data_IF_778176607686
#
_entry.id   IF_778176607686
#
_cell.length_a   1.000
_cell.length_b   1.000
_cell.length_c   1.000
_cell.angle_alpha   90.00
_cell.angle_beta   90.00
_cell.angle_gamma   90.00
#
_symmetry.space_group_name_H-M   'P 1'
#
loop_
_entity.id
_entity.type
_entity.pdbx_description
1 polymer ?
#
# COMPACT_ATOMS: atom_id res chain seq x y z
N UNK A 1 0.85 19.56 -4.01
CA UNK A 1 -0.26 18.21 -4.41
C UNK A 1 -1.21 19.15 -5.14
N UNK A 2 -2.01 17.62 -5.87
CA UNK A 2 -2.85 18.25 -7.12
C UNK A 2 -4.18 18.03 -6.05
N UNK A 3 -4.73 19.27 -6.77
CA UNK A 3 -6.14 19.81 -5.90
C UNK A 3 -7.46 19.26 -6.49
N UNK A 4 -7.56 18.99 -7.69
CA UNK A 4 -8.53 18.51 -8.66
C UNK A 4 -9.01 16.80 -8.30
N UNK A 5 -8.65 16.11 -7.76
CA UNK A 5 -9.27 15.33 -6.88
C UNK A 5 -10.41 15.46 -6.38
N UNK A 6 -11.09 14.13 -6.53
CA UNK A 6 -12.03 14.00 -5.19
C UNK A 6 -12.15 13.03 -4.32
N UNK A 7 -12.25 13.13 -3.19
CA UNK A 7 -12.65 11.74 -1.86
C UNK A 7 -13.91 11.64 -1.62
N UNK A 8 -15.04 10.75 -2.53
CA UNK A 8 -16.42 10.73 -1.74
C UNK A 8 -16.83 10.61 -0.97
N UNK A 9 -15.96 9.35 -0.06
CA UNK A 9 -16.90 8.87 0.80
C UNK A 9 -15.57 8.45 2.10
N UNK A 10 -14.94 9.43 2.76
CA UNK A 10 -13.97 9.08 4.02
C UNK A 10 -14.36 8.70 5.05
N UNK A 11 -13.59 7.91 5.54
CA UNK A 11 -13.82 8.08 7.06
C UNK A 11 -13.99 8.85 8.06
N UNK A 12 -14.06 9.10 9.36
CA UNK A 12 -13.85 9.86 10.33
C UNK A 12 -12.13 10.20 10.18
N UNK A 13 -12.42 11.49 10.14
CA UNK A 13 -11.02 12.60 10.15
C UNK A 13 -10.28 12.02 11.18
N UNK A 14 -8.83 11.68 10.94
CA UNK A 14 -8.00 11.49 12.35
C UNK A 14 -6.62 12.17 12.00
N UNK A 15 -5.78 12.38 13.18
CA UNK A 15 -5.10 13.02 13.69
C UNK A 15 -4.04 12.68 12.77
N UNK A 16 -2.99 13.69 12.07
CA UNK A 16 -1.52 13.36 11.86
C UNK A 16 -0.76 12.61 12.63
N UNK A 17 -0.36 12.74 14.05
CA UNK A 17 -0.11 11.93 15.16
C UNK A 17 0.07 10.43 15.50
N UNK A 18 -2.11 10.38 15.03
CA UNK A 18 -2.35 8.81 15.33
C UNK A 18 -1.72 8.43 14.10
N UNK A 19 -2.12 8.92 12.82
CA UNK A 19 -1.44 8.35 11.97
C UNK A 19 0.31 7.32 12.04
N UNK A 20 0.84 8.28 12.21
CA UNK A 20 2.53 8.02 12.54
C UNK A 20 2.70 7.17 13.68
N UNK A 21 2.20 7.10 14.79
CA UNK A 21 1.74 5.98 16.02
C UNK A 21 1.18 4.33 15.22
N UNK A 22 0.07 4.65 14.35
CA UNK A 22 -0.19 3.34 13.74
C UNK A 22 0.97 2.84 12.64
N UNK A 23 1.87 3.67 11.96
CA UNK A 23 2.69 3.26 11.40
C UNK A 23 3.76 2.52 11.69
N UNK A 24 4.53 3.05 13.07
CA UNK A 24 5.60 2.56 14.10
C UNK A 24 5.01 1.29 14.94
N UNK A 25 3.52 1.09 15.03
CA UNK A 25 2.96 -0.26 14.99
C UNK A 25 3.30 -1.13 14.57
N UNK A 26 3.68 -0.93 13.13
CA UNK A 26 4.14 -1.93 11.88
C UNK A 26 5.50 -1.61 11.49
N UNK A 27 6.34 -1.49 12.22
CA UNK A 27 7.68 -0.71 12.12
C UNK A 27 7.93 0.22 10.75
N UNK A 28 7.09 0.92 10.64
CA UNK A 28 7.63 2.08 9.27
C UNK A 28 7.17 3.27 9.67
N UNK A 29 7.73 4.24 9.12
CA UNK A 29 7.55 5.75 9.25
C UNK A 29 6.56 6.38 8.05
N UNK A 30 5.47 6.65 8.00
CA UNK A 30 4.78 6.87 6.94
C UNK A 30 5.36 8.06 6.56
N UNK A 31 4.97 8.72 4.92
CA UNK A 31 5.91 9.79 4.59
C UNK A 31 4.63 11.11 4.94
N UNK A 32 5.25 12.03 4.73
CA UNK A 32 4.49 12.92 5.18
C UNK A 32 3.28 13.60 4.22
N UNK A 33 3.35 13.30 2.82
CA UNK A 33 2.32 13.86 2.07
C UNK A 33 1.09 13.02 2.05
N UNK A 34 1.72 11.58 2.52
CA UNK A 34 0.39 10.74 2.25
C UNK A 34 -0.31 10.72 3.59
N UNK A 35 0.46 10.93 4.40
CA UNK A 35 -0.05 10.95 6.11
C UNK A 35 -1.62 12.60 6.34
N UNK A 36 -0.41 13.42 5.42
CA UNK A 36 -1.73 15.42 4.91
C UNK A 36 -2.99 14.68 4.60
N UNK A 37 -2.85 13.70 3.79
CA UNK A 37 -3.85 13.47 2.63
C UNK A 37 -4.78 12.51 3.60
N UNK A 38 -4.10 11.52 4.23
CA UNK A 38 -5.17 10.51 5.18
C UNK A 38 -5.56 10.56 6.25
N UNK A 39 -5.31 12.06 6.54
CA UNK A 39 -6.09 12.36 8.09
C UNK A 39 -7.84 12.90 7.80
N UNK A 40 -7.92 13.17 6.47
CA UNK A 40 -9.16 13.83 6.11
C UNK A 40 -9.95 12.55 5.07
N UNK A 41 -9.04 12.02 4.36
CA UNK A 41 -9.50 10.93 3.05
C UNK A 41 -9.35 9.65 3.46
N UNK A 42 -8.87 8.82 4.36
CA UNK A 42 -8.73 7.36 5.08
C UNK A 42 -9.89 6.75 4.88
N UNK A 43 -9.58 5.96 4.24
CA UNK A 43 -11.16 4.91 3.82
C UNK A 43 -11.57 5.15 2.47
N UNK A 44 -11.84 6.68 2.43
CA UNK A 44 -12.03 6.87 0.39
C UNK A 44 -11.66 6.16 -0.52
N UNK A 45 -12.58 6.12 -1.54
CA UNK A 45 -11.60 5.81 -3.25
C UNK A 45 -11.62 7.41 -3.42
N UNK A 46 -10.85 7.59 -4.65
CA UNK A 46 -10.52 9.18 -5.51
C UNK A 46 -11.24 9.34 -6.60
N UNK A 47 -11.28 10.17 -7.30
CA UNK A 47 -11.65 10.20 -8.83
C UNK A 47 -10.99 11.57 -9.25
N UNK A 48 -10.07 11.48 -10.26
CA UNK A 48 -9.92 9.78 -11.18
C UNK A 48 -9.15 9.03 -10.82
N UNK A 49 -9.70 7.92 -10.99
CA UNK A 49 -9.01 6.58 -10.37
C UNK A 49 -8.40 5.53 -11.18
N UNK A 50 -8.05 6.02 -12.48
CA UNK A 50 -7.19 4.91 -12.92
C UNK A 50 -5.29 5.31 -13.12
N UNK A 51 -4.76 4.56 -12.97
CA UNK A 51 -3.30 4.69 -13.38
C UNK A 51 -2.57 3.73 -13.86
N UNK A 52 -1.60 3.67 -14.13
CA UNK A 52 -0.90 2.73 -15.23
C UNK A 52 0.38 1.96 -14.36
N UNK A 53 0.22 0.59 -14.74
CA UNK A 53 1.31 -0.32 -13.72
C UNK A 53 1.99 -1.18 -14.67
N UNK A 54 3.41 -1.08 -15.34
CA UNK A 54 3.86 -2.11 -16.25
C UNK A 54 3.16 -1.78 -17.46
N UNK A 55 2.88 -1.32 -18.19
CA UNK A 55 1.48 -1.00 -19.16
C UNK A 55 0.12 -1.22 -19.05
N UNK A 56 -0.02 -2.12 -17.78
CA UNK A 56 -1.84 -2.12 -17.53
C UNK A 56 -2.37 -1.17 -16.73
N UNK A 57 -3.54 -0.53 -17.02
CA UNK A 57 -4.24 0.07 -16.41
C UNK A 57 -4.96 -0.30 -15.50
N UNK A 58 -4.79 0.10 -14.30
CA UNK A 58 -5.22 -0.69 -12.99
C UNK A 58 -6.19 0.82 -12.56
N UNK A 59 -7.13 -0.05 -10.86
CA UNK A 59 -7.90 0.94 -10.73
C UNK A 59 -7.63 1.00 -9.31
N UNK A 60 -7.52 2.11 -8.95
CA UNK A 60 -7.90 2.84 -7.14
C UNK A 60 -8.95 2.83 -6.84
N UNK A 61 -8.89 1.53 -5.67
CA UNK A 61 -9.84 0.82 -5.12
C UNK A 61 -9.97 1.98 -3.96
N UNK A 62 -9.41 2.10 -2.56
CA UNK A 62 -9.68 3.03 -1.57
C UNK A 62 -8.40 3.29 -0.88
N UNK A 63 -8.05 4.23 -0.16
CA UNK A 63 -6.83 4.27 1.16
C UNK A 63 -7.47 3.24 2.21
N UNK A 64 -6.56 2.97 2.41
CA UNK A 64 -6.76 1.59 3.81
C UNK A 64 -7.47 2.97 4.78
N UNK A 65 -8.68 2.46 5.87
CA UNK A 65 -9.15 3.48 6.87
C UNK A 65 -8.05 3.12 8.51
N UNK A 66 -7.91 3.85 8.58
CA UNK A 66 -7.49 4.28 10.59
C UNK A 66 -8.70 3.73 11.25
N UNK A 67 -10.09 3.19 10.98
CA UNK A 67 -11.29 2.55 11.84
C UNK A 67 -11.07 1.45 12.20
N UNK A 68 -10.37 1.06 13.77
CA UNK A 68 -10.40 0.22 14.20
C UNK A 68 -11.50 -1.13 13.51
N UNK A 69 -12.47 -0.79 13.72
CA UNK A 69 -13.72 -1.64 13.34
C UNK A 69 -13.95 -1.43 12.08
N UNK A 70 -13.51 -1.13 11.24
CA UNK A 70 -13.48 -1.43 9.22
C UNK A 70 -12.64 -2.43 9.22
N UNK A 71 -13.14 -3.06 8.24
CA UNK A 71 -12.67 -4.52 7.23
C UNK A 71 -11.79 -3.97 6.93
N UNK A 72 -11.28 -2.64 6.29
CA UNK A 72 -10.28 -2.17 5.45
C UNK A 72 -9.19 -1.05 6.48
N UNK A 73 -9.33 -1.65 7.70
CA UNK A 73 -8.43 -1.29 8.86
C UNK A 73 -6.95 -1.41 8.64
N UNK A 74 -5.76 -0.50 8.31
CA UNK A 74 -4.89 -1.03 7.49
C UNK A 74 -3.77 -1.51 8.47
N UNK A 75 -3.72 -1.76 10.22
CA UNK A 75 -3.17 -2.73 10.60
C UNK A 75 -3.74 -4.22 10.50
N UNK A 76 -4.79 -4.31 10.37
CA UNK A 76 -5.49 -5.36 10.00
C UNK A 76 -4.98 -6.20 8.13
N UNK A 77 -5.75 -5.15 7.66
CA UNK A 77 -5.08 -5.87 5.95
C UNK A 77 -3.55 -5.78 5.97
N UNK A 78 -2.64 -4.98 6.73
CA UNK A 78 -0.99 -5.34 6.78
C UNK A 78 -1.04 -6.98 7.45
N UNK A 79 -1.46 -7.28 8.49
CA UNK A 79 -1.04 -8.21 9.41
C UNK A 79 -1.81 -9.70 8.73
N UNK A 80 -2.68 -9.56 7.42
CA UNK A 80 -3.40 -10.11 6.43
C UNK A 80 -2.32 -10.52 5.73
N UNK A 81 -1.89 -9.35 4.90
CA UNK A 81 -0.81 -9.77 3.54
C UNK A 81 0.53 -9.85 4.43
N UNK A 82 1.18 -9.43 5.44
CA UNK A 82 2.61 -9.34 6.14
C UNK A 82 3.10 -10.96 5.65
N UNK A 83 2.53 -12.53 6.36
CA UNK A 83 3.11 -13.52 5.36
C UNK A 83 3.05 -13.77 3.78
N UNK A 84 3.01 -12.77 3.27
CA UNK A 84 2.76 -13.43 1.33
C UNK A 84 3.48 -12.06 0.81
N UNK A 85 4.10 -10.61 1.15
CA UNK A 85 4.11 -9.52 0.58
C UNK A 85 5.54 -9.49 1.23
N UNK A 86 6.92 -8.81 0.26
CA UNK A 86 8.12 -8.57 1.37
C UNK A 86 8.30 -7.78 2.36
N UNK A 87 9.22 -7.72 3.02
CA UNK A 87 8.85 -7.07 4.26
C UNK A 87 9.16 -5.75 4.33
N UNK A 88 9.71 -4.84 3.53
CA UNK A 88 9.80 -3.97 3.79
C UNK A 88 8.53 -3.35 2.63
N UNK A 89 7.47 -4.02 2.31
CA UNK A 89 5.94 -3.33 1.94
C UNK A 89 5.28 -2.95 3.09
N UNK A 90 4.41 -2.00 3.14
CA UNK A 90 3.59 -1.43 4.22
C UNK A 90 2.43 -1.58 3.03
N UNK A 91 1.16 -1.71 3.01
CA UNK A 91 0.06 -1.78 2.04
C UNK A 91 -0.69 -0.11 2.67
N UNK A 92 -0.98 0.98 1.83
CA UNK A 92 -1.90 1.96 2.41
C UNK A 92 -3.24 2.04 1.67
N UNK A 93 -3.32 1.09 0.24
CA UNK A 93 -4.60 0.79 -0.43
C UNK A 93 -4.46 0.06 -1.17
N UNK A 94 -5.55 -0.29 -1.52
CA UNK A 94 -6.13 -1.78 -2.50
C UNK A 94 -6.95 -1.17 -3.61
N UNK A 95 -6.51 -2.26 -4.63
CA UNK A 95 -7.65 -2.36 -6.05
C UNK A 95 -8.70 -3.13 -5.63
N UNK A 96 -10.17 -3.11 -6.50
CA UNK A 96 -11.09 -3.30 -6.14
C UNK A 96 -10.65 -5.25 -6.59
N UNK A 97 -9.50 -5.33 -7.04
CA UNK A 97 -9.21 -6.63 -7.45
C UNK A 97 -8.07 -7.68 -6.84
N UNK A 98 -8.11 -7.30 -5.50
CA UNK A 98 -7.45 -7.69 -4.21
C UNK A 98 -5.65 -7.53 -4.27
N UNK A 99 -5.47 -6.51 -4.99
CA UNK A 99 -4.01 -6.09 -5.57
C UNK A 99 -3.87 -5.49 -4.57
N UNK A 100 -2.93 -4.76 -3.78
CA UNK A 100 -2.50 -3.51 -3.12
C UNK A 100 -1.58 -2.93 -3.63
N UNK A 101 -1.59 -1.36 -3.09
CA UNK A 101 -0.52 -0.57 -3.48
C UNK A 101 0.52 -0.32 -2.26
N UNK A 102 1.05 -0.35 -2.36
CA UNK A 102 2.17 0.02 -1.22
C UNK A 102 3.23 0.86 -1.18
N UNK A 103 3.83 0.85 0.28
CA UNK A 103 5.35 1.70 0.25
C UNK A 103 6.11 0.81 0.52
N UNK A 104 7.17 1.39 -0.34
CA UNK A 104 8.20 0.20 -0.25
C UNK A 104 9.43 0.81 0.12
N UNK A 105 9.96 0.22 1.39
CA UNK A 105 11.14 1.09 1.87
C UNK A 105 12.18 0.08 1.78
N UNK A 106 12.61 -0.45 0.77
CA UNK A 106 13.85 -1.83 0.66
C UNK A 106 15.04 -0.64 0.28
N UNK A 107 15.17 0.11 -0.59
CA UNK A 107 16.35 1.08 -0.75
C UNK A 107 16.44 2.17 0.08
N UNK A 108 15.18 3.03 0.78
CA UNK A 108 15.58 3.96 1.90
C UNK A 108 14.42 3.77 3.03
N UNK A 109 14.69 4.14 3.92
CA UNK A 109 13.74 3.91 5.37
C UNK A 109 13.07 4.66 5.78
N UNK A 110 13.37 6.10 4.93
CA UNK A 110 12.75 7.75 4.72
C UNK A 110 11.97 8.23 4.25
N UNK A 111 12.21 7.46 2.66
CA UNK A 111 11.69 8.21 1.62
C UNK A 111 11.49 6.79 0.61
N UNK A 112 10.31 5.98 1.06
CA UNK A 112 9.45 5.39 0.16
C UNK A 112 8.84 4.95 -1.24
N UNK A 113 8.96 4.61 -1.76
CA UNK A 113 8.41 4.34 -3.14
C UNK A 113 7.19 3.50 -3.01
N UNK A 114 6.23 4.02 -4.36
CA UNK A 114 4.85 3.50 -4.22
C UNK A 114 5.02 2.53 -5.23
N UNK A 115 4.79 1.37 -5.04
CA UNK A 115 4.69 -0.03 -5.80
C UNK A 115 3.40 -0.20 -5.87
N UNK A 116 3.09 -1.20 -6.69
CA UNK A 116 1.51 -2.52 -7.08
C UNK A 116 2.57 -4.15 -6.64
N UNK A 117 1.06 -4.35 -5.34
CA UNK A 117 1.89 -5.71 -5.35
C UNK A 117 0.66 -6.41 -5.99
N UNK A 118 0.77 -7.49 -6.88
CA UNK A 118 0.17 -8.37 -7.56
C UNK A 118 -0.12 -9.87 -6.80
N UNK A 119 -1.05 -10.02 -6.67
CA UNK A 119 -1.67 -11.11 -5.78
C UNK A 119 -1.79 -12.82 -6.07
N UNK A 120 -1.97 -12.33 -7.57
CA UNK A 120 -2.30 -13.87 -8.63
C UNK A 120 -1.49 -14.98 -8.41
N UNK A 121 0.04 -14.58 -7.92
CA UNK A 121 1.13 -15.25 -8.04
C UNK A 121 2.03 -15.61 -6.89
N UNK A 122 0.81 -14.76 -5.82
CA UNK A 122 1.66 -15.02 -4.57
C UNK A 122 1.60 -16.04 -3.13
N UNK A 123 2.67 -16.64 -3.07
CA UNK A 123 2.01 -17.47 -2.06
C UNK A 123 2.71 -17.28 -0.74
N UNK A 124 2.17 -17.75 0.28
CA UNK A 124 2.93 -17.61 1.35
C UNK A 124 4.20 -17.92 2.32
N UNK A 125 5.06 -16.98 2.47
CA UNK A 125 6.56 -17.15 2.66
C UNK A 125 7.25 -18.60 3.01
N UNK A 126 6.45 -18.84 4.22
CA UNK A 126 6.67 -20.21 5.04
C UNK A 126 6.53 -21.09 4.66
N UNK A 127 5.15 -21.22 3.38
CA UNK A 127 4.54 -22.35 2.85
C UNK A 127 5.66 -22.29 1.57
N UNK A 128 6.33 -21.33 1.13
CA UNK A 128 7.17 -21.83 0.07
C UNK A 128 8.21 -22.05 0.29
N UNK A 129 8.90 -21.82 1.57
CA UNK A 129 10.31 -21.81 1.94
C UNK A 129 10.04 -23.85 2.46
N UNK A 130 9.01 -23.78 3.17
CA UNK A 130 9.24 -25.36 3.02
C UNK A 130 9.00 -26.91 2.19
N UNK A 131 7.77 -25.94 1.32
CA UNK A 131 7.69 -26.64 0.13
C UNK A 131 8.95 -26.59 -1.04
N UNK A 132 9.53 -25.47 -1.05
CA UNK A 132 10.48 -26.02 -1.89
C UNK A 132 11.75 -25.58 -1.22
N UNK A 133 12.11 -25.88 -0.34
CA UNK A 133 13.40 -25.73 0.64
C UNK A 133 14.07 -24.10 0.17
N UNK A 134 13.52 -23.58 0.66
CA UNK A 134 13.87 -21.97 -0.04
C UNK A 134 14.43 -21.56 1.67
N UNK A 135 15.35 -20.71 1.42
CA UNK A 135 16.07 -19.78 2.77
C UNK A 135 14.98 -18.53 3.06
N UNK A 136 15.51 -18.04 3.81
CA UNK A 136 14.71 -17.12 3.76
C UNK A 136 15.06 -15.57 2.89
N UNK A 137 16.36 -15.31 2.89
CA UNK A 137 16.93 -14.78 1.70
C UNK A 137 15.98 -14.73 0.04
N UNK A 138 15.46 -15.94 -0.16
CA UNK A 138 15.17 -16.77 -1.33
C UNK A 138 13.82 -16.41 -1.60
N UNK A 139 13.10 -16.69 -0.35
CA UNK A 139 11.34 -16.20 -0.82
C UNK A 139 11.22 -14.59 -0.75
N UNK A 140 12.09 -14.25 0.19
CA UNK A 140 12.01 -12.82 0.12
C UNK A 140 12.28 -12.39 -1.42
N UNK A 141 13.10 -12.49 -2.32
CA UNK A 141 13.21 -12.33 -3.49
C UNK A 141 12.40 -13.11 -4.52
N UNK A 142 11.98 -14.16 -4.23
CA UNK A 142 10.73 -14.79 -4.84
C UNK A 142 9.40 -13.42 -4.68
N UNK A 143 9.09 -13.08 -3.79
CA UNK A 143 8.19 -12.29 -2.54
C UNK A 143 8.07 -10.97 -3.73
N UNK A 144 9.59 -10.59 -4.23
CA UNK A 144 9.74 -9.29 -5.08
C UNK A 144 9.27 -9.53 -6.82
N UNK A 145 9.23 -10.80 -7.06
CA UNK A 145 8.17 -11.38 -8.33
C UNK A 145 7.30 -10.24 -8.49
N UNK A 146 6.40 -10.27 -7.77
CA UNK A 146 4.90 -9.70 -7.50
C UNK A 146 4.66 -8.05 -7.28
N UNK A 147 6.20 -7.69 -7.04
CA UNK A 147 5.98 -6.02 -6.93
C UNK A 147 6.29 -4.98 -8.17
N UNK A 148 5.39 -4.08 -8.52
CA UNK A 148 6.12 -3.36 -9.69
C UNK A 148 5.85 -1.76 -9.67
N UNK A 149 6.88 -1.16 -9.98
CA UNK A 149 7.31 0.12 -9.30
C UNK A 149 6.10 0.84 -9.97
N UNK A 150 5.63 2.19 -9.36
CA UNK A 150 4.52 3.15 -9.61
C UNK A 150 5.50 4.31 -9.77
N UNK A 151 5.78 4.53 -8.83
CA UNK A 151 6.05 6.26 -8.52
C UNK A 151 7.40 7.14 -7.26
N UNK A 152 7.87 7.57 -7.13
CA UNK A 152 8.71 7.86 -6.33
C UNK A 152 8.41 8.30 -5.40
N UNK A 153 6.76 9.18 -5.03
CA UNK A 153 6.45 9.74 -3.79
C UNK A 153 4.87 8.98 -4.13
N UNK A 154 4.33 9.21 -2.79
CA UNK A 154 2.48 9.46 -2.79
C UNK A 154 1.93 10.93 -3.57
N UNK A 155 2.69 11.95 -3.50
CA UNK A 155 2.17 13.01 -4.52
C UNK A 155 2.64 12.45 -5.86
N UNK A 156 3.98 12.08 -6.40
CA UNK A 156 3.63 11.78 -7.90
C UNK A 156 3.04 10.59 -8.42
N UNK A 157 2.63 9.72 -7.34
CA UNK A 157 1.48 8.62 -7.15
C UNK A 157 -0.05 9.52 -7.84
N UNK A 158 -0.25 10.26 -6.83
CA UNK A 158 -2.15 11.05 -7.01
C UNK A 158 -1.60 11.42 -8.17
N UNK A 159 -0.39 12.16 -8.76
CA UNK A 159 -0.52 13.13 -10.41
C UNK A 159 -0.61 12.01 -11.44
N UNK A 160 -0.57 10.79 -11.11
CA UNK A 160 -0.93 9.69 -12.35
C UNK A 160 -2.19 9.50 -12.49
N UNK A 161 -3.19 9.63 -11.64
CA UNK A 161 -4.18 9.40 -11.64
C UNK A 161 -4.94 9.93 -12.91
N UNK A 162 -5.93 9.31 -13.93
CA UNK A 162 -6.39 9.92 -14.63
C UNK A 162 -8.12 8.90 -15.25
N UNK A 163 -9.13 9.41 -16.12
CA UNK A 163 -9.73 9.20 -15.85
C UNK A 163 -9.92 7.52 -17.23
#
# INVERSE_FOLDING_TARGET
MRKDLTWPVPDEPVSAEYIYEVGKKMDFIFPSDYVECATTNNGSAVLPYKFEVDGVTRVFGTLLSYDTDSSEYIVKVYRTYAPTIPKELVPFAFDPAGNLICFDYKNDKNNPVVVFWEHENAGEKEMLMRQESLTEAQVEELARENVFYIADTFTDFLSELHD
#
